data_IF_787265554945
#
_entry.id   IF_787265554945
#
_cell.length_a   1.000
_cell.length_b   1.000
_cell.length_c   1.000
_cell.angle_alpha   90.00
_cell.angle_beta   90.00
_cell.angle_gamma   90.00
#
_symmetry.space_group_name_H-M   'P 1'
#
loop_
_entity.id
_entity.type
_entity.pdbx_description
1 polymer ?
#
# COMPACT_ATOMS: atom_id res chain seq x y z
N UNK A 1 -10.20 11.33 8.38
CA UNK A 1 -9.07 10.16 7.81
C UNK A 1 -8.04 10.31 7.50
N UNK A 2 -6.93 9.37 8.05
CA UNK A 2 -5.60 9.94 8.10
C UNK A 2 -4.73 8.96 6.48
N UNK A 3 -3.58 8.87 6.42
CA UNK A 3 -2.94 8.21 5.92
C UNK A 3 -1.41 8.44 5.96
N UNK A 4 -0.83 7.37 6.21
CA UNK A 4 0.76 7.03 6.42
C UNK A 4 1.49 6.30 5.42
N UNK A 5 2.98 5.93 5.59
CA UNK A 5 3.22 4.96 5.18
C UNK A 5 4.81 4.88 6.33
N UNK A 6 5.40 3.67 6.18
CA UNK A 6 6.89 3.47 6.80
C UNK A 6 7.05 2.26 5.84
N UNK A 7 8.96 2.44 5.74
CA UNK A 7 9.72 1.21 4.73
C UNK A 7 10.71 1.26 5.59
N UNK A 8 11.13 -0.22 5.30
CA UNK A 8 12.27 -0.78 5.96
C UNK A 8 13.16 -1.48 4.85
N UNK A 9 13.83 -1.06 3.94
CA UNK A 9 14.73 -1.62 2.83
C UNK A 9 13.62 -1.59 1.98
N UNK A 10 13.21 -2.87 1.07
CA UNK A 10 12.51 -2.85 0.39
C UNK A 10 11.14 -3.52 0.65
N UNK A 11 10.58 -3.60 1.75
CA UNK A 11 8.95 -3.70 2.70
C UNK A 11 8.93 -2.22 2.68
N UNK A 12 7.61 -1.82 2.35
CA UNK A 12 6.62 -0.75 2.28
C UNK A 12 5.34 -0.61 3.03
N UNK A 13 5.13 -0.44 3.92
CA UNK A 13 3.57 -0.62 4.40
C UNK A 13 3.13 0.80 4.55
N UNK A 14 1.84 1.11 3.73
CA UNK A 14 0.91 1.68 3.63
C UNK A 14 -0.49 1.97 4.53
N UNK A 15 -0.86 2.46 5.56
CA UNK A 15 -1.91 2.49 6.34
C UNK A 15 -2.68 3.53 6.21
N UNK A 16 -3.74 3.41 6.26
CA UNK A 16 -5.40 4.26 5.84
C UNK A 16 -6.57 4.08 6.76
N UNK A 17 -6.45 5.22 7.65
CA UNK A 17 -7.90 4.82 8.57
C UNK A 17 -8.30 6.11 8.92
N UNK A 18 -10.04 5.82 9.05
CA UNK A 18 -11.07 6.67 9.12
C UNK A 18 -11.07 6.44 10.96
N UNK A 19 -10.71 7.92 11.38
CA UNK A 19 -10.87 8.29 12.57
C UNK A 19 -12.21 8.74 13.61
N UNK A 20 -13.22 8.73 12.10
CA UNK A 20 -14.29 8.70 12.78
C UNK A 20 -15.10 6.83 13.12
N UNK A 21 -15.21 6.76 14.21
CA UNK A 21 -15.55 5.49 14.68
C UNK A 21 -16.89 5.75 14.68
N UNK A 22 -18.60 6.42 13.93
CA UNK A 22 -19.37 6.32 13.83
C UNK A 22 -19.69 6.37 12.42
N UNK A 23 -19.26 7.43 11.54
CA UNK A 23 -19.51 7.04 10.35
C UNK A 23 -18.40 6.59 9.34
N UNK A 24 -19.22 5.55 8.31
CA UNK A 24 -18.19 6.27 6.73
C UNK A 24 -18.10 7.04 6.98
N UNK A 25 -17.11 7.36 6.06
CA UNK A 25 -15.63 8.31 5.40
C UNK A 25 -15.09 7.40 4.07
N UNK A 26 -15.64 8.58 2.56
CA UNK A 26 -14.55 8.23 1.73
C UNK A 26 -13.67 9.29 1.30
N UNK A 27 -12.76 9.01 0.77
CA UNK A 27 -11.50 10.10 0.27
C UNK A 27 -10.79 9.28 -0.90
N UNK A 28 -10.35 10.17 -1.85
CA UNK A 28 -8.96 9.81 -2.86
C UNK A 28 -7.56 10.36 -1.88
N UNK A 29 -6.95 9.15 -1.54
CA UNK A 29 -5.20 9.11 -0.99
C UNK A 29 -4.58 9.56 -2.18
N UNK A 30 -4.16 10.68 -2.22
CA UNK A 30 -2.84 10.84 -3.09
C UNK A 30 -1.43 10.70 -2.25
N UNK A 31 -0.69 10.13 -3.03
CA UNK A 31 0.50 9.59 -2.47
C UNK A 31 1.92 9.78 -3.49
N UNK A 32 2.56 10.48 -2.01
CA UNK A 32 3.84 10.67 -2.68
C UNK A 32 4.30 9.57 -2.66
N UNK A 33 4.73 8.75 -4.48
CA UNK A 33 4.78 7.65 -5.00
C UNK A 33 6.46 8.08 -4.51
N UNK A 34 7.49 8.75 -5.11
CA UNK A 34 8.88 8.86 -4.75
C UNK A 34 9.14 8.61 -3.30
N UNK A 35 8.35 9.15 -2.16
CA UNK A 35 8.55 8.65 -0.74
C UNK A 35 8.39 6.72 -0.41
N UNK A 36 7.77 6.51 -1.52
CA UNK A 36 7.18 4.92 -1.28
C UNK A 36 8.15 4.01 -2.41
N UNK A 37 9.73 5.01 -3.23
CA UNK A 37 10.37 4.13 -3.87
C UNK A 37 9.87 3.75 -5.19
N UNK A 38 8.89 4.38 -5.84
CA UNK A 38 8.17 4.14 -7.19
C UNK A 38 8.47 5.44 -7.98
N UNK A 39 7.74 5.01 -8.85
CA UNK A 39 8.17 6.57 -10.02
C UNK A 39 6.74 6.82 -9.81
N UNK A 40 6.40 8.48 -10.34
CA UNK A 40 5.21 8.90 -10.25
C UNK A 40 4.25 8.36 -11.02
N UNK A 41 4.16 7.46 -12.03
CA UNK A 41 3.41 7.53 -13.13
C UNK A 41 3.32 5.43 -12.91
N UNK A 42 3.95 5.14 -12.02
CA UNK A 42 3.73 4.05 -11.26
C UNK A 42 2.62 3.24 -11.09
N UNK A 43 1.84 2.28 -11.02
CA UNK A 43 1.12 1.49 -10.46
C UNK A 43 1.40 -0.12 -9.99
N UNK A 44 1.44 -0.19 -8.46
CA UNK A 44 1.66 -1.28 -8.28
C UNK A 44 0.34 -2.29 -7.29
N UNK A 45 0.62 -3.40 -7.31
CA UNK A 45 -0.25 -4.54 -6.58
C UNK A 45 0.00 -4.16 -5.34
N UNK A 46 -0.84 -3.94 -4.17
CA UNK A 46 -0.72 -3.74 -2.63
C UNK A 46 -1.74 -4.78 -2.14
N UNK A 47 -1.57 -5.29 -1.09
CA UNK A 47 -2.38 -6.55 -0.32
C UNK A 47 -2.87 -5.53 1.09
N UNK A 48 -4.35 -5.44 1.37
CA UNK A 48 -4.78 -5.41 2.62
C UNK A 48 -4.08 -6.29 3.61
N UNK A 49 -3.55 -6.65 4.13
CA UNK A 49 -3.39 -7.31 5.64
C UNK A 49 -4.63 -7.62 6.56
N UNK A 50 -5.34 -6.69 6.34
CA UNK A 50 -7.07 -6.85 7.19
C UNK A 50 -8.04 -7.78 6.75
N UNK A 51 -7.72 -7.90 5.39
CA UNK A 51 -8.83 -8.59 4.57
C UNK A 51 -7.84 -9.34 3.79
N UNK A 52 -7.33 -9.44 3.45
CA UNK A 52 -6.32 -10.18 2.25
C UNK A 52 -6.54 -9.74 0.59
N UNK A 53 -7.13 -9.05 0.30
CA UNK A 53 -7.80 -8.47 -0.88
C UNK A 53 -6.47 -7.87 -1.38
N UNK A 54 -6.78 -8.09 -2.72
CA UNK A 54 -5.39 -7.13 -3.48
C UNK A 54 -5.60 -6.05 -4.22
N UNK A 55 -5.09 -4.84 -4.37
CA UNK A 55 -5.64 -3.63 -5.24
C UNK A 55 -4.63 -3.46 -6.32
N UNK A 56 -4.52 -2.53 -7.08
CA UNK A 56 -3.62 -2.03 -7.38
C UNK A 56 -3.63 -0.52 -7.91
N UNK A 57 -2.52 -0.01 -6.64
CA UNK A 57 -2.97 2.03 -6.28
C UNK A 57 -1.67 2.34 -6.78
N UNK A 58 -2.14 3.66 -7.42
CA UNK A 58 -1.29 4.27 -8.57
C UNK A 58 -1.26 5.85 -7.13
N UNK A 59 -0.91 6.79 -7.95
CA UNK A 59 -0.90 8.29 -7.65
C UNK A 59 -2.03 8.52 -6.52
N UNK A 60 -3.51 8.19 -6.91
CA UNK A 60 -4.18 8.71 -6.45
C UNK A 60 -5.16 7.38 -6.49
N UNK A 61 -5.75 6.88 -5.27
CA UNK A 61 -6.93 6.02 -5.15
C UNK A 61 -7.84 6.21 -4.14
N UNK A 62 -8.91 5.73 -5.05
CA UNK A 62 -10.36 5.75 -4.37
C UNK A 62 -10.45 5.02 -2.54
N UNK A 63 -10.78 5.24 -1.81
CA UNK A 63 -11.10 4.47 -0.46
C UNK A 63 -12.48 5.03 0.30
N UNK A 64 -13.48 3.91 0.94
CA UNK A 64 -14.46 3.80 1.11
C UNK A 64 -14.27 3.02 2.49
N UNK A 65 -14.30 3.71 3.81
CA UNK A 65 -14.09 3.04 4.74
C UNK A 65 -14.88 2.82 5.74
N UNK A 66 -15.99 1.70 6.43
CA UNK A 66 -17.07 1.94 7.41
C UNK A 66 -16.93 1.58 8.34
N UNK A 67 -16.73 2.49 9.79
CA UNK A 67 -16.54 1.75 11.35
C UNK A 67 -17.24 0.46 11.30
N UNK A 68 -16.93 -0.59 12.29
CA UNK A 68 -17.55 -2.10 12.27
C UNK A 68 -17.06 -3.12 11.37
N UNK A 69 -16.86 -2.70 10.33
CA UNK A 69 -16.67 -3.44 8.90
C UNK A 69 -14.80 -3.51 8.83
N UNK A 70 -14.79 -1.60 7.91
CA UNK A 70 -13.28 -2.12 7.56
C UNK A 70 -13.07 -0.38 8.18
N UNK A 71 -12.62 -0.46 9.18
CA UNK A 71 -11.75 0.57 9.94
C UNK A 71 -11.23 1.20 9.44
N UNK A 72 -10.03 0.40 8.89
CA UNK A 72 -8.86 0.71 8.23
C UNK A 72 -8.36 -0.61 6.88
N UNK A 73 -7.03 0.35 6.63
CA UNK A 73 -6.50 -0.59 5.55
C UNK A 73 -5.53 -0.69 5.66
N UNK A 74 -4.66 -1.87 5.68
CA UNK A 74 -2.64 -1.83 5.86
C UNK A 74 -2.20 -2.33 4.88
N UNK A 75 -1.99 -1.81 3.85
CA UNK A 75 -1.49 -2.42 2.69
C UNK A 75 0.12 -2.67 2.98
N UNK A 76 0.44 -3.77 2.40
CA UNK A 76 1.75 -4.22 1.53
C UNK A 76 2.01 -4.16 0.55
N UNK A 77 2.85 -3.11 0.16
CA UNK A 77 3.19 -2.68 -1.44
C UNK A 77 4.26 -4.49 -2.08
N UNK A 78 3.47 -4.91 -2.87
CA UNK A 78 4.14 -6.06 -3.46
C UNK A 78 5.18 -5.74 -4.56
N UNK A 79 6.31 -5.73 -4.15
CA UNK A 79 7.05 -5.43 -5.07
C UNK A 79 7.31 -6.69 -5.74
N UNK A 80 7.69 -7.18 -7.56
CA UNK A 80 8.38 -8.03 -7.77
C UNK A 80 9.35 -8.13 -7.06
N UNK A 81 9.67 -9.64 -6.64
CA UNK A 81 11.15 -9.71 -6.45
C UNK A 81 12.06 -10.02 -7.49
N UNK A 82 12.77 -8.99 -7.58
CA UNK A 82 13.73 -9.70 -8.91
C UNK A 82 14.61 -10.81 -8.68
N UNK A 83 14.10 -11.76 -9.31
CA UNK A 83 14.80 -12.95 -9.36
C UNK A 83 16.29 -12.76 -9.01
N UNK A 84 16.53 -13.66 -7.43
CA UNK A 84 18.35 -13.84 -7.64
C UNK A 84 18.73 -14.88 -8.60
N UNK A 85 19.13 -14.41 -9.75
CA UNK A 85 19.60 -15.13 -10.38
C UNK A 85 21.26 -15.61 -9.99
N UNK A 86 21.16 -16.47 -8.88
CA UNK A 86 22.22 -17.34 -8.68
C UNK A 86 23.03 -17.48 -9.92
N UNK A 87 24.19 -17.19 -10.29
CA UNK A 87 25.21 -17.25 -11.25
C UNK A 87 26.32 -17.70 -10.05
N UNK A 88 26.83 -18.65 -9.97
CA UNK A 88 27.83 -19.54 -9.34
C UNK A 88 29.05 -19.38 -10.26
N UNK A 89 30.03 -18.94 -9.75
CA UNK A 89 31.11 -18.68 -10.32
C UNK A 89 31.94 -19.87 -10.12
N UNK A 90 32.06 -20.90 -10.94
CA UNK A 90 33.22 -21.81 -11.48
C UNK A 90 34.10 -20.95 -12.52
N UNK A 91 35.18 -21.48 -11.32
CA UNK A 91 36.80 -21.38 -11.70
C UNK A 91 36.98 -22.44 -12.35
#
# INVERSE_FOLDING_TARGET
MIAYSKRRGSNTVLVVVNLDPHHTQEATVSLDMPQLGLEWHESVPVRDELTGETYHWGRNNYVRLEPGRVPAHVFSVLRPSTPQIGGSPTT
#
